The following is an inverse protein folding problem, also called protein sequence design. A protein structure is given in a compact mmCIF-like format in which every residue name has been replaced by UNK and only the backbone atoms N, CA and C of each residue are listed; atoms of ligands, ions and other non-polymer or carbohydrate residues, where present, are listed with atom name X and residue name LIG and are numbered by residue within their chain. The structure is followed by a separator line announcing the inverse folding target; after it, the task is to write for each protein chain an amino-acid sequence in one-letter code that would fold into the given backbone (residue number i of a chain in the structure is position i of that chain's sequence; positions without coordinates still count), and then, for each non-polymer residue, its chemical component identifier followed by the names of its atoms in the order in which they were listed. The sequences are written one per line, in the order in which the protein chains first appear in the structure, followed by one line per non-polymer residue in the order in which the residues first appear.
data_IF_175854717589
#
_entry.id   IF_175854717589
#
_cell.length_a   1.000
_cell.length_b   1.000
_cell.length_c   1.000
_cell.angle_alpha   90.00
_cell.angle_beta   90.00
_cell.angle_gamma   90.00
#
_symmetry.space_group_name_H-M   'P 1'
#
loop_
_entity.id
_entity.type
_entity.pdbx_description
1 polymer ?
#
# COMPACT_ATOMS: atom_id res chain seq x y z
N UNK A 1 26.68 14.38 -15.57
CA UNK A 1 24.95 14.22 -15.85
C UNK A 1 24.43 12.52 -15.26
N UNK A 2 23.60 12.93 -14.15
CA UNK A 2 23.11 11.79 -13.73
C UNK A 2 22.10 11.08 -14.77
N UNK A 3 21.87 10.11 -15.29
CA UNK A 3 21.13 9.42 -15.35
C UNK A 3 20.15 8.66 -14.83
N UNK A 4 19.15 8.25 -15.02
CA UNK A 4 18.01 7.79 -14.20
C UNK A 4 17.47 7.01 -14.95
N UNK A 5 17.53 5.87 -14.08
CA UNK A 5 16.83 4.28 -14.56
C UNK A 5 15.76 4.00 -13.56
N UNK A 6 14.54 3.53 -14.63
CA UNK A 6 13.40 3.14 -13.76
C UNK A 6 13.56 1.66 -13.30
N UNK A 7 13.15 1.89 -12.18
CA UNK A 7 13.01 0.86 -11.47
C UNK A 7 11.87 0.27 -10.96
N UNK A 8 11.06 -0.82 -10.91
CA UNK A 8 10.27 -1.67 -10.66
C UNK A 8 10.00 -1.98 -9.18
N UNK A 9 9.34 -1.49 -8.86
CA UNK A 9 9.39 -1.55 -6.87
C UNK A 9 8.20 -2.70 -6.84
N UNK A 10 8.46 -4.05 -6.51
CA UNK A 10 7.36 -5.06 -6.01
C UNK A 10 7.30 -5.37 -4.51
N UNK A 11 6.39 -4.98 -4.22
CA UNK A 11 6.06 -5.04 -2.27
C UNK A 11 5.15 -6.07 -2.00
N UNK A 12 4.81 -7.17 -1.26
CA UNK A 12 4.03 -8.12 -0.87
C UNK A 12 4.04 -7.97 0.51
N UNK A 13 3.06 -7.56 1.41
CA UNK A 13 2.55 -7.32 2.86
C UNK A 13 1.67 -8.44 2.56
N UNK A 14 2.47 -8.84 4.16
CA UNK A 14 0.54 -9.64 5.00
C UNK A 14 0.25 -9.59 5.98
N UNK A 15 -0.62 -8.50 6.30
CA UNK A 15 -1.07 -7.80 7.69
C UNK A 15 -2.39 -8.46 8.03
N UNK A 16 -1.99 -8.97 9.31
CA UNK A 16 -2.79 -9.08 10.15
C UNK A 16 -4.15 -7.89 10.46
N UNK A 17 -5.36 -8.12 10.17
CA UNK A 17 -6.52 -6.91 10.46
C UNK A 17 -7.39 -7.75 11.05
N UNK A 18 -7.97 -7.24 12.26
CA UNK A 18 -9.12 -7.17 13.42
C UNK A 18 -10.60 -7.14 11.96
N UNK A 19 -10.88 -8.26 12.68
CA UNK A 19 -12.25 -8.46 11.62
C UNK A 19 -13.26 -7.50 11.57
N UNK A 20 -12.84 -6.62 12.99
CA UNK A 20 -14.45 -5.52 12.89
C UNK A 20 -13.66 -4.18 12.04
N UNK A 21 -12.46 -4.29 12.04
CA UNK A 21 -11.79 -3.24 11.35
C UNK A 21 -11.83 -3.55 9.66
N UNK A 22 -12.18 -4.69 9.38
CA UNK A 22 -12.36 -5.14 7.55
C UNK A 22 -13.64 -4.65 7.74
N UNK A 23 -14.34 -4.54 8.09
CA UNK A 23 -15.77 -4.46 7.92
C UNK A 23 -16.00 -2.76 7.65
N UNK A 24 -15.30 -2.12 8.42
CA UNK A 24 -15.18 -0.59 8.60
C UNK A 24 -14.42 -0.30 7.38
N UNK A 25 -15.08 0.34 6.18
CA UNK A 25 -14.50 1.07 5.30
C UNK A 25 -14.20 1.73 5.15
N UNK A 26 -14.32 2.91 5.98
CA UNK A 26 -13.79 3.92 6.25
C UNK A 26 -12.29 4.18 6.85
N UNK A 27 -12.22 2.77 8.14
CA UNK A 27 -11.22 3.03 8.87
C UNK A 27 -9.80 2.13 8.08
N UNK A 28 -10.35 1.16 6.78
CA UNK A 28 -9.55 0.36 6.16
C UNK A 28 -8.92 1.65 4.90
N UNK A 29 -10.20 2.01 4.54
CA UNK A 29 -8.93 3.38 3.39
C UNK A 29 -8.15 4.14 4.35
N UNK A 30 -8.46 4.73 5.39
CA UNK A 30 -7.61 5.51 6.27
C UNK A 30 -6.04 4.75 6.64
N UNK A 31 -6.04 3.04 6.70
CA UNK A 31 -4.62 2.44 6.74
C UNK A 31 -4.56 2.53 5.41
N UNK A 32 -4.78 2.35 4.41
CA UNK A 32 -4.59 2.87 3.27
C UNK A 32 -3.97 3.84 2.79
N UNK A 33 -4.55 4.69 3.49
CA UNK A 33 -3.50 5.90 3.18
C UNK A 33 -2.73 6.18 3.75
N UNK A 34 -2.93 5.60 4.98
CA UNK A 34 -1.50 5.99 5.52
C UNK A 34 -0.10 5.09 4.92
N UNK A 35 -0.66 3.71 4.67
CA UNK A 35 0.80 3.30 3.71
C UNK A 35 1.23 4.12 2.71
N UNK A 36 0.47 4.27 2.06
CA UNK A 36 1.02 5.27 1.03
C UNK A 36 1.54 6.34 1.06
N UNK A 37 0.96 7.14 2.24
CA UNK A 37 1.72 8.27 2.38
C UNK A 37 3.39 8.01 2.97
N UNK A 38 3.41 6.29 4.06
CA UNK A 38 4.53 6.80 4.22
C UNK A 38 5.94 6.03 3.24
N UNK A 39 5.15 5.46 2.68
CA UNK A 39 5.92 5.43 1.54
C UNK A 39 6.40 6.30 0.85
N UNK A 40 5.69 7.14 0.25
CA UNK A 40 5.78 8.25 -0.37
C UNK A 40 6.68 9.09 0.00
N UNK A 41 6.69 9.51 1.78
CA UNK A 41 7.50 9.74 2.74
C UNK A 41 8.83 9.85 2.51
N UNK A 42 8.92 7.94 2.42
CA UNK A 42 10.66 7.50 2.41
C UNK A 42 10.91 7.86 0.92
N UNK A 43 10.53 7.51 -0.16
CA UNK A 43 11.10 8.31 -0.87
C UNK A 43 11.47 9.49 -1.24
N UNK A 44 10.41 10.39 -1.02
CA UNK A 44 10.87 11.58 -0.87
C UNK A 44 11.72 11.63 -0.59
N UNK A 45 12.02 11.21 0.89
CA UNK A 45 13.55 12.17 1.32
C UNK A 45 14.31 11.35 1.26
N UNK A 46 14.56 10.48 0.23
CA UNK A 46 15.55 10.23 -0.34
C UNK A 46 15.90 10.96 -1.74
N UNK A 47 14.75 11.88 -1.93
CA UNK A 47 15.45 12.88 -3.36
C UNK A 47 14.83 11.63 -4.58
N UNK A 48 13.56 11.15 -4.54
CA UNK A 48 14.01 10.40 -5.18
C UNK A 48 12.31 10.54 -6.26
N UNK A 49 12.07 10.72 -7.68
CA UNK A 49 11.11 10.61 -8.19
C UNK A 49 9.83 9.11 -8.05
N UNK A 50 8.85 9.33 -7.99
CA UNK A 50 8.18 7.77 -7.86
C UNK A 50 7.13 8.38 -8.65
N UNK A 51 6.23 7.32 -8.77
CA UNK A 51 4.68 7.23 -9.02
C UNK A 51 3.88 5.95 -9.26
N UNK A 52 3.11 5.82 -8.21
CA UNK A 52 2.31 4.69 -7.65
C UNK A 52 1.37 4.48 -8.44
N UNK A 53 1.54 3.15 -9.36
CA UNK A 53 0.03 3.21 -10.04
C UNK A 53 -0.73 2.27 -9.67
N UNK A 54 -0.45 1.59 -8.81
CA UNK A 54 -1.16 0.35 -8.34
C UNK A 54 -1.36 0.52 -6.59
N UNK A 55 -1.89 0.46 -5.94
CA UNK A 55 -2.20 0.07 -4.72
C UNK A 55 -3.25 -0.23 -4.13
N UNK A 56 -3.48 -1.06 -3.24
CA UNK A 56 -4.96 -1.67 -2.99
C UNK A 56 -4.83 -2.99 -1.91
N UNK A 57 -5.68 -3.07 -0.92
CA UNK A 57 -5.81 -4.08 -0.29
C UNK A 57 -6.27 -4.89 -1.12
N UNK A 58 -5.99 -6.33 -1.03
CA UNK A 58 -6.37 -7.68 -1.58
C UNK A 58 -7.20 -8.83 -0.48
N UNK A 59 -8.08 -8.21 0.09
CA UNK A 59 -8.44 -8.44 1.15
C UNK A 59 -9.27 -9.92 0.91
N UNK A 60 -8.77 -10.90 1.18
CA UNK A 60 -9.19 -11.93 0.71
C UNK A 60 -10.78 -12.61 1.90
N UNK A 61 -11.65 -12.71 1.39
CA UNK A 61 -12.76 -13.13 1.80
C UNK A 61 -12.76 -14.55 1.89
N UNK A 62 -12.41 -15.48 2.48
CA UNK A 62 -12.29 -16.55 2.53
C UNK A 62 -13.89 -17.05 3.39
N UNK A 63 -15.17 -16.14 2.72
CA UNK A 63 -15.88 -16.97 3.42
C UNK A 63 -16.40 -18.21 2.81
N UNK A 64 -15.62 -19.13 2.75
CA UNK A 64 -16.55 -19.68 2.12
C UNK A 64 -17.52 -20.60 2.46
N UNK A 65 -17.47 -19.88 3.23
CA UNK A 65 -18.80 -20.61 3.81
C UNK A 65 -19.63 -20.14 3.52
N UNK A 66 -19.81 -20.46 3.04
CA UNK A 66 -20.00 -19.89 2.62
C UNK A 66 -20.20 -20.35 3.04
#
# INVERSE_FOLDING_TARGET
MVSKKRVKLNLEIDIDIPTDLITNRLRIKKVEEGIIKSISKGLYQEGLSFNIKKFNFDIENNNKFN
#
